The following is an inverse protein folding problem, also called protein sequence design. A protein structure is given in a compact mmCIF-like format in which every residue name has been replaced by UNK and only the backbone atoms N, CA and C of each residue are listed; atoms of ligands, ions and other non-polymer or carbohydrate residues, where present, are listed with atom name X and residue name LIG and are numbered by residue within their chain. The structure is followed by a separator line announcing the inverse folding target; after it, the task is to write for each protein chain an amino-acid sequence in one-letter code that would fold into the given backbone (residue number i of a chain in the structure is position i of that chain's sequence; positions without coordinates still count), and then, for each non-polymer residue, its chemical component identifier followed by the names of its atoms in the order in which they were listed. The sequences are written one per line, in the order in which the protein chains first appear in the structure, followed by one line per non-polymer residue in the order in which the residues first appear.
data_IF_116402151397
#
_entry.id   IF_116402151397
#
_cell.length_a   1.000
_cell.length_b   1.000
_cell.length_c   1.000
_cell.angle_alpha   90.00
_cell.angle_beta   90.00
_cell.angle_gamma   90.00
#
_symmetry.space_group_name_H-M   'P 1'
#
loop_
_entity.id
_entity.type
_entity.pdbx_description
1 polymer ?
#
# COMPACT_ATOMS: atom_id res chain seq x y z
N UNK A 1 4.94 -4.54 11.32
CA UNK A 1 6.01 -5.83 11.30
C UNK A 1 6.58 -4.78 10.45
N UNK A 2 7.83 -5.54 10.36
CA UNK A 2 9.29 -4.92 10.00
C UNK A 2 9.82 -5.60 8.36
N UNK A 3 9.88 -5.34 7.51
CA UNK A 3 9.78 -6.38 6.12
C UNK A 3 11.14 -5.41 5.40
N UNK A 4 12.27 -6.38 5.38
CA UNK A 4 13.71 -5.94 4.99
C UNK A 4 14.08 -6.96 3.76
N UNK A 5 14.67 -6.64 2.79
CA UNK A 5 14.85 -7.35 1.40
C UNK A 5 14.89 -6.61 -0.23
N UNK A 6 14.93 -7.36 -1.00
CA UNK A 6 14.58 -7.09 -2.23
C UNK A 6 13.73 -6.85 -3.03
N UNK A 7 13.02 -5.72 -3.46
CA UNK A 7 11.34 -5.88 -3.22
C UNK A 7 11.19 -4.85 -4.86
N UNK A 8 9.73 -4.81 -5.26
CA UNK A 8 9.53 -4.27 -6.27
C UNK A 8 10.77 -3.41 -6.97
N UNK A 9 10.83 -3.59 -8.45
CA UNK A 9 12.15 -2.50 -8.85
C UNK A 9 13.82 -3.13 -8.71
N UNK A 10 13.58 -4.34 -7.84
CA UNK A 10 14.88 -4.43 -7.62
C UNK A 10 15.99 -4.45 -6.67
N UNK A 11 15.11 -3.13 -5.84
CA UNK A 11 15.88 -2.59 -4.50
C UNK A 11 15.50 -3.04 -3.54
N UNK A 12 16.65 -2.82 -2.40
CA UNK A 12 16.54 -3.02 -1.06
C UNK A 12 15.21 -1.53 -0.64
N UNK A 13 14.72 -2.63 0.09
CA UNK A 13 13.95 -2.01 0.82
C UNK A 13 13.75 -1.99 2.51
N UNK A 14 13.27 -0.74 2.99
CA UNK A 14 12.72 -1.50 4.27
C UNK A 14 11.28 -1.02 4.57
N UNK A 15 10.07 -1.65 5.01
CA UNK A 15 8.72 -1.47 4.68
C UNK A 15 8.21 -1.62 6.44
N UNK A 16 7.72 -0.47 6.64
CA UNK A 16 6.71 -0.82 8.42
C UNK A 16 5.20 -1.62 7.74
N UNK A 17 5.11 -2.38 7.74
CA UNK A 17 3.93 -3.26 7.36
C UNK A 17 2.91 -3.32 8.39
N UNK A 18 1.33 -2.99 8.52
CA UNK A 18 0.22 -3.07 9.19
C UNK A 18 -1.00 -3.84 8.65
N UNK A 19 -1.77 -4.06 10.10
CA UNK A 19 -2.40 -4.92 9.10
C UNK A 19 -1.82 -6.40 8.35
N UNK A 20 -2.29 -7.86 9.11
CA UNK A 20 -1.83 -8.60 8.71
C UNK A 20 -2.86 -9.54 7.53
N UNK A 21 -2.11 -9.93 6.63
CA UNK A 21 -3.30 -10.54 5.58
C UNK A 21 -2.39 -11.37 4.97
N UNK A 22 -3.16 -12.55 4.17
CA UNK A 22 -2.96 -13.64 3.43
C UNK A 22 -3.10 -13.28 1.82
N UNK A 23 -1.66 -12.93 1.49
CA UNK A 23 -1.71 -12.45 -0.09
C UNK A 23 -1.55 -13.86 -0.96
N UNK A 24 -2.98 -14.77 -1.40
CA UNK A 24 -2.63 -15.80 -3.09
C UNK A 24 -2.06 -15.04 -4.01
N UNK A 25 -0.68 -16.35 -4.40
CA UNK A 25 0.37 -16.29 -5.48
C UNK A 25 -0.12 -16.34 -7.13
N UNK A 26 0.10 -16.08 -8.23
CA UNK A 26 -0.06 -16.31 -9.25
C UNK A 26 0.07 -18.31 -9.29
N UNK A 27 1.32 -18.71 -8.48
CA UNK A 27 1.96 -19.84 -8.68
C UNK A 27 2.66 -20.27 -7.06
N UNK A 28 2.61 -21.47 -6.07
CA UNK A 28 2.59 -21.43 -5.30
C UNK A 28 1.95 -21.28 -4.07
N UNK A 29 2.20 -21.77 -2.55
CA UNK A 29 1.67 -21.17 -1.45
C UNK A 29 1.04 -19.67 -1.37
N UNK A 30 0.22 -19.48 -0.73
CA UNK A 30 0.05 -18.13 -0.13
C UNK A 30 1.12 -17.37 0.65
N UNK A 31 1.45 -16.31 1.01
CA UNK A 31 2.21 -15.77 1.34
C UNK A 31 1.76 -14.81 3.11
N UNK A 32 2.24 -14.83 4.07
CA UNK A 32 1.89 -13.86 4.77
C UNK A 32 2.32 -12.38 3.87
N UNK A 33 1.68 -11.20 4.30
CA UNK A 33 1.90 -10.41 3.95
C UNK A 33 0.88 -8.59 5.06
N UNK A 34 1.21 -8.08 4.16
CA UNK A 34 1.20 -6.28 5.16
C UNK A 34 -0.16 -5.98 4.27
N UNK A 35 -1.20 -5.79 5.07
CA UNK A 35 -2.29 -4.88 4.08
C UNK A 35 -1.78 -3.18 3.89
N UNK A 36 -1.07 -2.42 4.78
CA UNK A 36 -0.58 -1.62 4.60
C UNK A 36 0.84 -1.30 4.70
N UNK A 37 1.70 -0.63 4.15
CA UNK A 37 2.99 -0.68 3.66
C UNK A 37 3.45 0.73 3.69
N UNK A 38 4.06 1.11 4.62
CA UNK A 38 5.21 2.56 4.68
C UNK A 38 6.62 2.54 4.23
N UNK A 39 6.99 2.70 3.25
CA UNK A 39 8.52 2.70 2.53
C UNK A 39 8.58 3.83 2.21
N UNK A 40 10.19 4.39 2.54
CA UNK A 40 11.09 5.32 2.44
C UNK A 40 12.09 4.66 1.07
N UNK A 41 11.41 5.62 -0.03
CA UNK A 41 12.98 5.50 -1.17
C UNK A 41 13.75 6.32 -1.03
N UNK A 42 14.94 6.44 -1.77
CA UNK A 42 15.49 7.30 -2.50
C UNK A 42 15.01 9.15 -2.37
N UNK A 43 13.80 9.05 -2.94
CA UNK A 43 13.76 10.32 -3.37
C UNK A 43 12.06 10.37 -2.97
N UNK A 44 11.44 10.15 -2.19
CA UNK A 44 10.27 9.56 -2.24
C UNK A 44 9.75 8.86 -0.95
N UNK A 45 8.52 9.05 -0.20
CA UNK A 45 7.88 7.56 0.25
C UNK A 45 6.78 7.29 -0.54
N UNK A 46 6.63 5.56 -0.18
CA UNK A 46 5.16 4.73 -0.78
C UNK A 46 4.28 4.41 0.43
N UNK A 47 3.47 4.60 0.13
CA UNK A 47 2.06 3.78 0.98
C UNK A 47 1.36 2.77 -0.20
N UNK A 48 2.12 1.49 0.49
CA UNK A 48 0.87 0.39 -0.61
C UNK A 48 -0.02 0.01 0.02
N UNK A 49 -0.92 -0.40 -0.70
CA UNK A 49 -2.33 -0.46 -0.19
C UNK A 49 -2.99 -2.37 -1.03
N UNK A 50 -2.30 -3.32 -0.09
CA UNK A 50 -2.39 -4.46 -0.76
C UNK A 50 -4.13 -4.54 -0.55
N UNK A 51 -5.04 -3.66 -0.87
CA UNK A 51 -6.14 -4.08 -0.94
C UNK A 51 -6.91 -3.77 -2.05
N UNK A 52 -8.27 -4.64 -2.90
CA UNK A 52 -8.90 -3.95 -4.07
C UNK A 52 -10.01 -4.45 -3.48
N UNK A 53 -10.99 -3.62 -4.03
CA UNK A 53 -12.83 -4.15 -3.86
C UNK A 53 -13.20 -3.82 -5.38
N UNK A 54 -14.22 -4.11 -6.11
CA UNK A 54 -14.74 -4.37 -6.96
C UNK A 54 -14.43 -4.56 -8.30
N UNK A 55 -12.77 -5.37 -8.06
CA UNK A 55 -11.77 -5.73 -9.09
C UNK A 55 -10.52 -4.73 -9.24
N UNK A 56 -10.64 -3.22 -8.63
CA UNK A 56 -10.09 -2.17 -8.76
C UNK A 56 -9.09 -2.28 -7.33
N UNK A 57 -7.72 -1.98 -7.76
CA UNK A 57 -6.78 -1.50 -6.47
C UNK A 57 -7.63 -0.26 -5.50
N UNK A 58 -7.83 -0.23 -4.58
CA UNK A 58 -8.11 1.30 -3.54
C UNK A 58 -7.36 2.11 -3.94
N UNK A 59 -5.62 1.93 -3.84
CA UNK A 59 -5.06 3.23 -4.46
C UNK A 59 -5.12 3.84 -6.13
N UNK A 60 -5.65 3.22 -6.74
CA UNK A 60 -6.36 3.50 -8.03
C UNK A 60 -7.49 4.22 -8.21
N UNK A 61 -8.62 3.78 -7.17
CA UNK A 61 -10.01 3.91 -7.14
C UNK A 61 -9.54 6.02 -6.12
N UNK A 62 -8.86 5.45 -5.08
CA UNK A 62 -8.52 7.19 -4.34
C UNK A 62 -7.52 7.93 -5.03
N UNK A 63 -6.57 7.20 -5.91
CA UNK A 63 -5.98 8.01 -6.38
C UNK A 63 -5.57 9.91 -6.79
N UNK A 64 -7.06 10.11 -7.45
CA UNK A 64 -7.38 11.48 -7.89
C UNK A 64 -7.48 12.26 -6.84
N UNK A 65 -7.82 11.88 -5.86
CA UNK A 65 -8.41 12.76 -4.50
C UNK A 65 -7.42 12.80 -3.79
N UNK A 66 -6.03 12.32 -4.10
CA UNK A 66 -5.02 12.11 -2.90
C UNK A 66 -3.74 13.22 -2.97
N UNK A 67 -4.30 14.05 -3.92
CA UNK A 67 -3.17 15.53 -4.06
C UNK A 67 -2.54 15.15 -5.17
N UNK A 68 -1.21 15.85 -4.69
CA UNK A 68 0.15 15.46 -5.67
C UNK A 68 0.30 14.14 -5.56
N UNK A 69 0.02 13.13 -5.68
CA UNK A 69 0.58 11.99 -5.61
C UNK A 69 0.67 10.82 -7.01
N UNK A 70 1.65 10.38 -7.20
CA UNK A 70 1.79 9.29 -8.03
C UNK A 70 1.54 7.93 -7.51
N UNK A 71 0.38 7.16 -8.37
CA UNK A 71 -0.60 6.12 -8.34
C UNK A 71 -0.14 5.06 -9.20
N UNK A 72 0.66 4.02 -8.28
CA UNK A 72 0.91 2.81 -8.94
C UNK A 72 -0.19 1.85 -9.25
N UNK A 73 0.27 0.38 -9.14
CA UNK A 73 -1.06 -0.39 -8.93
C UNK A 73 -1.79 -0.59 -7.98
N UNK A 74 -0.98 -1.05 -7.39
CA UNK A 74 -1.33 -1.18 -5.55
C UNK A 74 -0.80 -0.02 -4.54
N UNK A 75 -0.15 0.84 -5.16
CA UNK A 75 0.61 2.17 -4.09
C UNK A 75 0.06 3.66 -4.62
N UNK A 76 0.49 3.98 -3.69
CA UNK A 76 0.70 5.96 -3.48
C UNK A 76 2.01 6.31 -3.59
N UNK A 77 2.86 7.23 -3.93
CA UNK A 77 4.21 7.69 -4.43
C UNK A 77 4.25 9.09 -3.89
N UNK A 78 4.85 9.91 -2.81
CA UNK A 78 4.97 10.90 -2.59
C UNK A 78 5.99 11.77 -1.71
N UNK A 79 6.28 13.27 -1.93
CA UNK A 79 7.54 13.23 -1.78
C UNK A 79 7.64 14.31 -0.38
N UNK A 80 6.46 14.69 0.14
CA UNK A 80 6.01 15.42 1.58
C UNK A 80 4.56 14.96 2.02
N UNK A 81 4.46 15.33 3.58
CA UNK A 81 2.90 14.69 3.67
C UNK A 81 2.06 15.81 3.40
N UNK A 82 2.77 17.15 2.77
CA UNK A 82 1.93 17.76 2.51
C UNK A 82 1.63 17.97 0.61
N UNK A 83 2.19 17.13 -0.04
CA UNK A 83 1.40 16.49 -1.08
C UNK A 83 0.43 15.44 -0.82
N UNK A 84 -0.48 15.05 -0.15
CA UNK A 84 -1.06 14.02 0.60
C UNK A 84 -2.41 14.84 1.16
N UNK A 85 -3.09 14.20 0.60
CA UNK A 85 -4.47 14.92 1.35
C UNK A 85 -4.47 13.77 2.16
N UNK A 86 -4.28 13.56 3.76
CA UNK A 86 -4.42 12.90 4.87
C UNK A 86 -6.04 12.43 5.19
N UNK A 87 -7.04 13.65 5.17
CA UNK A 87 -8.53 13.00 4.91
C UNK A 87 -8.28 11.63 4.19
N UNK A 88 -8.15 12.01 3.20
CA UNK A 88 -8.73 11.05 1.69
C UNK A 88 -8.06 9.54 1.82
N UNK A 89 -6.63 9.89 2.51
CA UNK A 89 -5.73 9.16 2.79
C UNK A 89 -6.28 7.80 4.50
N UNK A 90 -7.12 8.55 5.32
CA UNK A 90 -7.45 7.57 5.75
C UNK A 90 -8.77 6.88 5.69
N UNK A 91 -10.01 7.88 5.14
CA UNK A 91 -10.97 6.89 4.35
C UNK A 91 -10.54 6.02 3.53
N UNK A 92 -9.18 5.92 2.73
CA UNK A 92 -8.94 5.15 1.48
C UNK A 92 -8.14 3.86 2.73
N UNK A 93 -7.39 3.91 3.89
CA UNK A 93 -7.05 3.26 5.15
C UNK A 93 -8.12 2.14 5.85
N UNK A 94 -9.17 3.41 5.78
CA UNK A 94 -9.98 2.47 6.80
C UNK A 94 -11.12 2.11 5.82
N UNK A 95 -11.30 1.91 4.41
CA UNK A 95 -11.93 1.31 3.39
C UNK A 95 -10.79 -0.22 3.68
N UNK A 96 -9.79 -0.48 3.24
CA UNK A 96 -8.75 -1.29 3.05
C UNK A 96 -9.43 -1.58 4.49
N UNK A 97 -8.90 -1.41 5.56
CA UNK A 97 -9.16 -2.31 6.54
C UNK A 97 -10.66 -2.90 6.86
N UNK A 98 -11.78 -2.04 6.66
CA UNK A 98 -12.96 -3.36 6.09
C UNK A 98 -13.06 -4.15 5.29
N UNK A 99 -12.12 -4.36 4.36
CA UNK A 99 -12.13 -5.39 3.05
C UNK A 99 -11.72 -6.90 4.04
N UNK A 100 -11.01 -6.72 5.15
CA UNK A 100 -9.76 -7.73 5.51
C UNK A 100 -10.82 -8.25 6.90
N UNK A 101 -11.05 -9.31 7.27
CA UNK A 101 -11.75 -10.38 8.15
C UNK A 101 -10.55 -10.50 9.14
N UNK A 102 -10.65 -9.56 10.28
CA UNK A 102 -9.61 -9.62 11.19
C UNK A 102 -9.81 -10.73 12.26
N UNK A 103 -9.14 -12.02 11.40
CA UNK A 103 -9.05 -12.95 12.24
C UNK A 103 -7.94 -12.76 13.67
#
# INVERSE_FOLDING_TARGET
MLWQGVFWGGTEQSIIGYGKIEQPRPKGRTVEWFLIGLARQKNYLSVDVNAADDGAYLAKTYGQRLGRTKVGSASVSFTSADDVDLGVLDELVRHAGRLVEWS
#
